data_IF_402117844702
#
_entry.id   IF_402117844702
#
_cell.length_a   1.000
_cell.length_b   1.000
_cell.length_c   1.000
_cell.angle_alpha   90.00
_cell.angle_beta   90.00
_cell.angle_gamma   90.00
#
_symmetry.space_group_name_H-M   'P 1'
#
loop_
_entity.id
_entity.type
_entity.pdbx_description
1 polymer ?
#
# COMPACT_ATOMS: atom_id res chain seq x y z
N UNK A 1 -4.10 6.90 24.59
CA UNK A 1 -4.20 5.78 23.90
C UNK A 1 -3.72 4.78 24.91
N UNK A 2 -2.70 4.91 25.71
CA UNK A 2 -2.51 3.50 26.76
C UNK A 2 -2.95 3.21 27.34
N UNK A 3 -3.95 4.22 28.47
CA UNK A 3 -4.93 3.39 29.29
C UNK A 3 -6.21 2.71 28.68
N UNK A 4 -6.49 2.28 27.30
CA UNK A 4 -7.77 1.91 26.12
C UNK A 4 -6.78 0.74 26.41
N UNK A 5 -5.19 0.95 25.54
CA UNK A 5 -4.49 -0.64 25.64
C UNK A 5 -4.39 -1.49 26.40
N UNK A 6 -4.24 -0.65 27.83
CA UNK A 6 -4.52 -1.56 29.20
C UNK A 6 -6.15 -1.90 29.55
N UNK A 7 -6.93 -1.62 29.45
CA UNK A 7 -8.30 -1.74 30.14
C UNK A 7 -8.87 -2.86 28.80
N UNK A 8 -7.99 -2.98 27.39
CA UNK A 8 -8.40 -3.99 26.30
C UNK A 8 -7.43 -5.50 26.61
N UNK A 9 -6.46 -5.08 27.32
CA UNK A 9 -5.24 -6.20 27.97
C UNK A 9 -5.81 -6.79 29.18
N UNK A 10 -6.37 -6.01 30.32
CA UNK A 10 -6.85 -6.17 31.53
C UNK A 10 -8.29 -7.13 31.31
N UNK A 11 -9.44 -7.11 30.34
CA UNK A 11 -10.52 -7.72 29.82
C UNK A 11 -10.15 -8.92 29.37
N UNK A 12 -9.36 -8.96 28.22
CA UNK A 12 -8.68 -10.40 27.45
C UNK A 12 -8.00 -10.71 28.73
N UNK A 13 -7.26 -10.49 30.02
CA UNK A 13 -6.67 -11.87 30.87
C UNK A 13 -7.93 -11.65 31.22
N UNK A 14 -9.11 -11.18 32.17
CA UNK A 14 -9.89 -11.46 33.06
C UNK A 14 -10.72 -12.40 31.81
N UNK A 15 -11.35 -12.71 30.69
CA UNK A 15 -11.88 -13.08 29.82
C UNK A 15 -11.55 -14.73 29.94
N UNK A 16 -9.87 -15.01 30.04
CA UNK A 16 -9.00 -15.56 29.38
C UNK A 16 -9.16 -16.83 31.04
N UNK A 17 -9.04 -15.94 32.30
CA UNK A 17 -9.22 -16.96 33.60
C UNK A 17 -10.30 -17.50 33.91
N UNK A 18 -11.39 -16.30 33.16
CA UNK A 18 -13.15 -17.13 33.55
C UNK A 18 -13.31 -18.63 32.78
N UNK A 19 -12.96 -18.45 31.42
CA UNK A 19 -12.80 -19.64 30.80
C UNK A 19 -11.61 -21.13 31.08
N UNK A 20 -10.64 -20.63 31.82
CA UNK A 20 -9.48 -21.40 32.52
C UNK A 20 -10.37 -22.06 34.11
N UNK A 21 -10.96 -21.14 35.00
CA UNK A 21 -11.90 -21.24 35.81
C UNK A 21 -13.48 -22.36 35.25
N UNK A 22 -13.98 -22.35 34.06
CA UNK A 22 -14.69 -23.03 33.27
C UNK A 22 -14.40 -24.43 33.26
N UNK A 23 -12.84 -23.98 32.92
CA UNK A 23 -12.29 -25.47 32.14
C UNK A 23 -11.89 -26.36 33.70
N UNK A 24 -11.31 -25.46 34.41
CA UNK A 24 -11.30 -26.49 35.89
C UNK A 24 -13.02 -26.71 36.84
N UNK A 25 -13.64 -26.34 36.45
CA UNK A 25 -15.13 -26.64 36.89
C UNK A 25 -15.11 -28.24 36.17
N UNK A 26 -15.04 -28.46 35.32
CA UNK A 26 -15.88 -29.48 34.51
C UNK A 26 -14.78 -30.62 34.60
N UNK A 27 -13.19 -30.46 35.41
CA UNK A 27 -12.74 -31.71 36.62
C UNK A 27 -12.89 -31.99 37.43
N UNK A 28 -14.25 -31.83 38.40
CA UNK A 28 -14.70 -31.85 39.32
C UNK A 28 -15.77 -33.24 38.87
N UNK A 29 -16.48 -32.69 37.66
CA UNK A 29 -18.34 -33.76 37.87
C UNK A 29 -18.15 -34.95 37.50
N UNK A 30 -17.79 -35.35 38.40
CA UNK A 30 -18.06 -37.24 38.15
C UNK A 30 -19.80 -37.53 37.95
N UNK A 31 -20.25 -37.06 36.43
CA UNK A 31 -21.78 -36.79 36.45
C UNK A 31 -22.13 -37.03 35.11
N UNK A 32 -21.05 -36.92 34.07
CA UNK A 32 -21.58 -35.81 32.33
C UNK A 32 -21.34 -36.85 31.67
N UNK A 33 -22.34 -37.20 30.84
CA UNK A 33 -22.47 -38.22 29.84
C UNK A 33 -21.93 -38.10 28.78
N UNK A 34 -21.26 -39.20 27.86
CA UNK A 34 -20.76 -38.97 26.86
C UNK A 34 -21.05 -38.27 25.78
N UNK A 35 -21.85 -37.85 25.61
CA UNK A 35 -22.80 -37.27 24.44
C UNK A 35 -21.96 -35.46 24.59
N UNK A 36 -21.96 -35.01 25.97
CA UNK A 36 -21.30 -33.58 25.97
C UNK A 36 -19.96 -33.87 26.24
N UNK A 37 -19.22 -34.43 26.39
CA UNK A 37 -17.48 -34.64 26.18
C UNK A 37 -16.99 -34.10 24.65
N UNK A 38 -18.23 -34.88 23.40
CA UNK A 38 -17.85 -34.75 21.57
C UNK A 38 -18.22 -32.86 21.69
N UNK A 39 -18.98 -32.41 22.23
CA UNK A 39 -19.61 -31.15 21.73
C UNK A 39 -18.34 -30.26 22.30
N UNK A 40 -17.64 -30.34 23.54
CA UNK A 40 -16.43 -29.59 23.92
C UNK A 40 -14.57 -29.56 23.14
N UNK A 41 -14.73 -31.00 22.97
CA UNK A 41 -13.81 -31.38 21.86
C UNK A 41 -13.83 -30.55 20.49
N UNK A 42 -15.08 -30.57 19.93
CA UNK A 42 -15.23 -29.95 18.51
C UNK A 42 -15.09 -28.53 18.90
N UNK A 43 -15.53 -28.07 19.61
CA UNK A 43 -15.56 -26.27 20.18
C UNK A 43 -14.14 -25.81 20.28
N UNK A 44 -13.42 -26.62 20.56
CA UNK A 44 -11.88 -26.69 20.63
C UNK A 44 -11.31 -26.79 19.52
N UNK A 45 -10.84 -28.01 18.79
CA UNK A 45 -11.10 -27.77 17.16
C UNK A 45 -11.31 -26.74 16.33
N UNK A 46 -12.29 -26.60 16.59
CA UNK A 46 -13.29 -25.21 15.57
C UNK A 46 -12.17 -23.78 16.04
N UNK A 47 -12.34 -23.70 17.12
CA UNK A 47 -11.29 -22.08 17.80
C UNK A 47 -9.59 -22.37 17.17
N UNK A 48 -9.57 -23.45 17.09
CA UNK A 48 -7.88 -23.64 17.02
C UNK A 48 -7.52 -24.10 15.48
N UNK A 49 -9.14 -24.52 14.70
CA UNK A 49 -8.46 -24.40 12.95
C UNK A 49 -8.56 -22.54 12.83
N UNK A 50 -9.64 -22.21 13.16
CA UNK A 50 -9.93 -20.71 13.21
C UNK A 50 -8.67 -19.35 13.44
N UNK A 51 -7.95 -20.11 14.29
CA UNK A 51 -6.53 -19.02 14.80
C UNK A 51 -5.77 -19.67 13.84
N UNK A 52 -5.54 -20.81 13.43
CA UNK A 52 -4.61 -20.91 11.87
C UNK A 52 -4.83 -20.53 10.97
N UNK A 53 -6.15 -20.06 10.67
CA UNK A 53 -5.97 -19.47 9.52
C UNK A 53 -5.47 -17.76 9.60
N UNK A 54 -6.09 -17.27 10.35
CA UNK A 54 -6.20 -16.25 10.82
C UNK A 54 -4.53 -15.69 10.49
N UNK A 55 -3.68 -16.37 11.16
CA UNK A 55 -1.91 -16.02 11.59
C UNK A 55 -1.46 -16.75 10.46
N UNK A 56 -2.02 -17.67 9.23
CA UNK A 56 -1.66 -17.67 7.65
C UNK A 56 -1.64 -16.51 7.01
N UNK A 57 -2.67 -15.84 7.05
CA UNK A 57 -3.51 -14.60 6.00
C UNK A 57 -2.69 -13.16 6.76
N UNK A 58 -2.20 -12.89 7.90
CA UNK A 58 -1.31 -12.14 8.57
C UNK A 58 -0.13 -12.09 8.30
N UNK A 59 0.99 -12.92 7.45
CA UNK A 59 1.70 -13.60 7.25
C UNK A 59 2.21 -12.90 5.80
N UNK A 60 1.02 -12.71 4.62
CA UNK A 60 1.37 -12.58 3.13
C UNK A 60 2.68 -12.01 3.07
N UNK A 61 2.79 -10.69 3.04
CA UNK A 61 3.44 -9.79 3.09
C UNK A 61 5.02 -9.82 4.17
N UNK A 62 5.05 -10.22 4.60
CA UNK A 62 6.30 -10.50 5.95
C UNK A 62 7.96 -10.42 4.67
N UNK A 63 7.72 -11.39 3.85
CA UNK A 63 9.16 -11.61 2.94
C UNK A 63 9.07 -10.52 2.85
N UNK A 64 8.24 -9.57 1.76
CA UNK A 64 8.65 -8.18 1.04
C UNK A 64 9.02 -6.97 2.49
N UNK A 65 8.52 -7.26 3.21
CA UNK A 65 8.56 -6.50 4.12
C UNK A 65 10.21 -5.75 4.50
N UNK A 66 10.52 -7.52 5.05
CA UNK A 66 11.81 -7.44 5.45
C UNK A 66 13.09 -7.55 4.45
N UNK A 67 12.48 -7.15 2.83
CA UNK A 67 13.25 -6.29 1.52
C UNK A 67 13.25 -5.19 1.85
N UNK A 68 12.08 -4.49 1.91
CA UNK A 68 12.16 -3.46 2.16
C UNK A 68 12.79 -2.55 2.61
N UNK A 69 12.26 -2.94 4.47
CA UNK A 69 13.05 -2.25 5.59
C UNK A 69 14.76 -2.29 5.51
N UNK A 70 15.17 -3.57 4.69
CA UNK A 70 16.28 -3.63 4.70
C UNK A 70 17.73 -3.03 3.55
N UNK A 71 16.69 -2.55 2.59
CA UNK A 71 17.06 -2.04 0.72
C UNK A 71 16.39 -1.03 0.39
N UNK A 72 15.24 -0.01 1.19
CA UNK A 72 14.79 1.33 1.07
C UNK A 72 15.45 1.95 2.06
N UNK A 73 15.84 2.86 1.68
CA UNK A 73 16.22 4.07 2.78
C UNK A 73 16.15 5.30 2.45
N UNK A 74 14.89 6.02 3.11
CA UNK A 74 14.46 7.45 3.66
C UNK A 74 15.97 8.17 3.12
N UNK A 75 15.76 8.96 2.29
CA UNK A 75 16.08 10.46 1.99
C UNK A 75 15.43 11.70 1.56
N UNK A 76 16.12 12.73 1.48
CA UNK A 76 15.63 14.17 1.22
C UNK A 76 14.68 14.22 3.01
N UNK A 77 14.90 14.17 3.64
CA UNK A 77 14.42 13.97 5.08
C UNK A 77 13.01 13.03 5.24
N UNK A 78 12.77 12.04 4.56
CA UNK A 78 12.35 10.81 3.80
C UNK A 78 11.39 11.31 2.98
N UNK A 79 10.97 12.41 2.44
CA UNK A 79 10.29 13.16 1.43
C UNK A 79 10.93 12.16 -0.12
N UNK A 80 11.75 10.95 0.00
CA UNK A 80 11.75 10.67 -1.27
C UNK A 80 12.83 9.18 -0.70
N UNK A 81 12.78 8.23 -1.54
CA UNK A 81 13.56 7.13 -1.18
C UNK A 81 14.80 6.49 -2.31
N UNK A 82 15.58 5.86 -1.49
CA UNK A 82 16.76 4.68 -2.28
C UNK A 82 16.44 3.68 -2.07
N UNK A 83 17.18 2.90 -3.23
CA UNK A 83 16.71 1.34 -3.33
C UNK A 83 17.94 0.69 -3.66
N UNK A 84 18.49 -0.09 -2.61
CA UNK A 84 19.66 -0.92 -3.05
C UNK A 84 19.42 -2.16 -3.42
N UNK A 85 19.15 -2.04 -5.02
CA UNK A 85 18.89 -2.87 -6.13
C UNK A 85 19.96 -3.91 -6.13
N UNK A 86 21.62 -3.88 -5.35
CA UNK A 86 22.65 -4.65 -5.49
C UNK A 86 22.01 -5.58 -4.25
N UNK A 87 21.45 -4.95 -3.04
CA UNK A 87 20.68 -5.86 -2.37
C UNK A 87 19.64 -6.70 -2.41
N UNK A 88 18.72 -6.35 -3.01
CA UNK A 88 17.80 -7.05 -3.90
C UNK A 88 18.21 -8.22 -4.80
N UNK A 89 19.43 -8.01 -5.56
CA UNK A 89 19.98 -8.98 -6.16
C UNK A 89 20.47 -9.76 -5.69
N UNK A 90 21.41 -9.77 -4.44
CA UNK A 90 21.73 -10.64 -3.28
C UNK A 90 20.93 -11.57 -3.12
N UNK A 91 19.91 -11.22 -2.83
CA UNK A 91 18.69 -12.04 -2.02
C UNK A 91 17.10 -12.30 -2.82
N UNK A 92 17.34 -12.24 -4.27
CA UNK A 92 16.40 -12.04 -5.44
C UNK A 92 15.45 -13.48 -4.97
N UNK A 93 16.47 -14.76 -4.58
CA UNK A 93 15.36 -15.75 -4.02
C UNK A 93 14.25 -15.88 -3.49
N UNK A 94 14.61 -14.92 -2.13
CA UNK A 94 13.54 -14.20 -1.61
C UNK A 94 12.18 -13.00 -2.09
N UNK A 95 12.66 -12.53 -3.19
CA UNK A 95 11.96 -11.81 -3.91
C UNK A 95 11.18 -12.90 -4.63
N UNK A 96 11.64 -13.66 -5.19
CA UNK A 96 11.02 -14.66 -6.21
C UNK A 96 9.88 -15.69 -5.53
N UNK A 97 10.51 -16.00 -4.45
CA UNK A 97 9.32 -16.50 -3.10
C UNK A 97 8.54 -16.09 -2.71
N UNK A 98 8.75 -15.06 -2.55
CA UNK A 98 7.34 -13.45 -2.52
C UNK A 98 6.45 -13.41 -4.04
N UNK A 99 6.83 -13.61 -4.63
CA UNK A 99 6.06 -12.98 -5.63
C UNK A 99 5.04 -14.98 -6.10
N UNK A 100 5.95 -15.66 -5.73
CA UNK A 100 5.49 -16.94 -6.27
C UNK A 100 4.23 -17.60 -4.98
N UNK A 101 4.50 -16.52 -4.06
CA UNK A 101 3.22 -16.66 -3.12
C UNK A 101 1.86 -15.52 -3.31
N UNK A 102 2.44 -14.43 -3.95
CA UNK A 102 0.83 -13.65 -4.74
C UNK A 102 0.31 -14.18 -5.59
N UNK A 103 0.92 -15.10 -6.67
CA UNK A 103 0.61 -15.52 -7.87
C UNK A 103 -0.19 -16.97 -7.31
N UNK A 104 -0.10 -17.19 -5.97
CA UNK A 104 -0.96 -18.40 -5.88
C UNK A 104 -2.67 -18.04 -5.12
N UNK A 105 -2.73 -16.51 -4.72
CA UNK A 105 -3.98 -16.03 -4.48
C UNK A 105 -4.90 -15.82 -5.77
N UNK A 106 -5.95 -16.77 -5.38
CA UNK A 106 -7.31 -16.89 -6.52
C UNK A 106 -7.98 -15.90 -6.57
N UNK A 107 -8.40 -15.26 -7.45
CA UNK A 107 -9.82 -13.93 -7.37
C UNK A 107 -10.44 -14.28 -6.60
N UNK A 108 -11.24 -15.70 -6.62
CA UNK A 108 -11.86 -16.43 -5.35
C UNK A 108 -12.00 -16.02 -4.05
N UNK A 109 -10.44 -15.86 -3.72
CA UNK A 109 -9.81 -15.35 -2.52
C UNK A 109 -9.36 -14.29 -1.96
N UNK A 110 -9.18 -13.57 -3.31
CA UNK A 110 -9.15 -11.80 -3.14
C UNK A 110 -10.58 -11.10 -3.59
N UNK A 111 -11.64 -12.11 -3.77
CA UNK A 111 -12.89 -11.65 -3.81
C UNK A 111 -13.54 -11.35 -2.50
N UNK A 112 -12.82 -12.19 -1.98
CA UNK A 112 -13.55 -12.61 -0.38
C UNK A 112 -12.87 -11.68 0.95
N UNK A 113 -11.62 -11.17 0.38
CA UNK A 113 -11.15 -10.11 1.18
C UNK A 113 -11.78 -8.39 1.73
N UNK A 114 -11.75 -7.89 2.29
CA UNK A 114 -12.42 -6.45 2.52
C UNK A 114 -11.39 -5.03 1.28
N UNK A 115 -11.73 -4.22 1.64
CA UNK A 115 -11.33 -3.46 0.26
C UNK A 115 -9.89 -2.52 0.55
N UNK A 116 -9.69 -2.62 1.88
CA UNK A 116 -8.27 -2.10 2.15
C UNK A 116 -7.08 -3.32 2.06
N UNK A 117 -7.44 -4.73 2.15
CA UNK A 117 -6.37 -5.79 2.46
C UNK A 117 -6.50 -5.76 0.80
N UNK A 118 -7.63 -5.97 -0.22
CA UNK A 118 -7.41 -5.88 -1.48
C UNK A 118 -6.77 -4.91 -2.33
N UNK A 119 -6.77 -3.77 -1.59
CA UNK A 119 -5.76 -2.92 -2.16
C UNK A 119 -4.19 -2.80 -2.08
N UNK A 120 -4.13 -3.10 -0.47
CA UNK A 120 -3.04 -3.01 0.02
C UNK A 120 -1.93 -4.28 -0.93
N UNK A 121 -2.82 -5.50 -0.82
CA UNK A 121 -2.48 -6.48 -1.55
C UNK A 121 -1.97 -6.04 -3.38
N UNK A 122 -2.76 -5.67 -3.69
CA UNK A 122 -2.37 -5.03 -5.23
C UNK A 122 -1.35 -3.79 -5.38
N UNK A 123 -1.02 -2.67 -4.01
CA UNK A 123 0.25 -2.18 -4.17
C UNK A 123 1.38 -2.70 -3.68
N UNK A 124 1.14 -3.84 -3.33
CA UNK A 124 2.05 -4.52 -2.87
C UNK A 124 2.65 -5.46 -3.79
N UNK A 125 1.68 -5.89 -4.91
CA UNK A 125 2.32 -6.81 -6.20
C UNK A 125 2.92 -5.66 -7.27
N UNK A 126 2.38 -4.97 -7.04
CA UNK A 126 3.00 -3.42 -8.26
C UNK A 126 4.48 -3.52 -8.00
N UNK A 127 4.58 -2.97 -6.53
CA UNK A 127 5.68 -2.66 -6.15
C UNK A 127 7.12 -3.35 -6.15
N UNK A 128 6.49 -4.75 -5.77
CA UNK A 128 7.20 -6.11 -6.01
C UNK A 128 7.85 -6.59 -7.07
N UNK A 129 7.00 -6.49 -8.24
CA UNK A 129 6.80 -6.92 -9.58
C UNK A 129 7.38 -5.34 -10.71
N UNK A 130 7.82 -4.33 -10.13
CA UNK A 130 8.39 -3.41 -10.59
C UNK A 130 9.64 -3.28 -9.65
N UNK A 131 10.15 -3.87 -8.77
CA UNK A 131 11.30 -4.03 -8.45
C UNK A 131 12.10 -5.42 -9.03
N UNK A 132 11.21 -6.32 -9.20
CA UNK A 132 11.47 -7.83 -10.11
C UNK A 132 11.98 -7.29 -11.48
N UNK A 133 11.48 -6.32 -12.25
CA UNK A 133 11.36 -5.60 -13.41
C UNK A 133 12.96 -5.64 -13.93
N UNK A 134 12.78 -4.30 -12.73
CA UNK A 134 14.83 -3.52 -12.50
C UNK A 134 15.39 -4.26 -12.59
N UNK A 135 14.95 -5.54 -12.08
CA UNK A 135 16.30 -6.71 -11.70
C UNK A 135 16.94 -7.53 -12.81
N UNK A 136 16.06 -7.20 -14.03
CA UNK A 136 16.02 -8.03 -15.10
C UNK A 136 17.69 -7.76 -15.71
N UNK A 137 17.56 -6.21 -16.02
CA UNK A 137 18.96 -5.27 -16.72
C UNK A 137 19.41 -4.89 -15.53
N UNK A 138 19.40 -4.40 -14.19
CA UNK A 138 20.22 -4.02 -13.01
C UNK A 138 21.75 -4.64 -13.00
N UNK A 139 22.80 -4.47 -12.96
CA UNK A 139 22.98 -2.32 -13.36
C UNK A 139 23.21 -1.79 -14.44
N UNK A 140 22.99 -2.36 -15.34
CA UNK A 140 23.24 -2.06 -16.87
C UNK A 140 22.23 -1.04 -17.18
N UNK A 141 21.15 -0.66 -16.40
CA UNK A 141 19.88 0.21 -16.51
C UNK A 141 20.06 1.29 -15.72
N UNK A 142 19.45 2.44 -16.44
CA UNK A 142 19.59 3.60 -16.26
C UNK A 142 18.13 4.35 -16.06
N UNK A 143 17.08 4.18 -16.82
CA UNK A 143 15.58 4.43 -15.83
C UNK A 143 15.33 3.10 -16.46
N UNK A 144 13.40 3.33 -16.09
CA UNK A 144 12.47 2.02 -15.70
C UNK A 144 12.29 1.92 -17.57
N UNK A 145 12.35 3.20 -18.13
CA UNK A 145 11.61 3.23 -19.60
C UNK A 145 12.74 2.81 -20.46
N UNK A 146 13.50 2.39 -20.14
CA UNK A 146 15.18 1.74 -20.86
C UNK A 146 14.90 -0.11 -21.22
N UNK A 147 13.40 -0.53 -19.88
CA UNK A 147 13.42 -1.29 -20.14
C UNK A 147 12.23 -1.78 -21.36
N UNK A 148 11.40 -0.52 -22.10
CA UNK A 148 10.91 -0.79 -23.23
C UNK A 148 11.52 -1.28 -24.22
N UNK A 149 10.62 -1.18 -25.50
CA UNK A 149 10.94 -0.84 -27.12
C UNK A 149 10.66 -0.13 -27.27
N UNK A 150 10.84 0.64 -28.66
CA UNK A 150 10.65 1.13 -29.42
C UNK A 150 8.61 1.09 -29.74
N UNK A 151 8.51 -0.31 -29.94
CA UNK A 151 6.84 -0.57 -29.90
C UNK A 151 6.41 -1.23 -28.67
N UNK A 152 7.16 -0.89 -27.01
CA UNK A 152 6.26 -1.65 -26.34
C UNK A 152 6.68 -0.39 -25.13
N UNK A 153 6.12 -0.28 -24.12
CA UNK A 153 6.08 0.36 -22.82
C UNK A 153 6.71 -0.88 -21.95
N UNK A 154 7.61 -0.53 -21.09
CA UNK A 154 7.65 -1.28 -20.13
C UNK A 154 6.51 -2.04 -19.10
N UNK A 155 6.01 -0.74 -19.02
CA UNK A 155 4.40 -1.25 -17.94
C UNK A 155 3.95 -2.37 -18.42
N UNK A 156 3.63 -2.45 -20.24
CA UNK A 156 3.16 -3.34 -20.69
C UNK A 156 3.66 -4.63 -21.16
N UNK A 157 4.34 -5.23 -20.10
CA UNK A 157 5.51 -6.73 -20.10
C UNK A 157 4.46 -7.09 -19.52
N UNK A 158 3.85 -8.56 -19.86
CA UNK A 158 3.21 -9.83 -19.03
C UNK A 158 4.06 -10.30 -17.91
N UNK A 159 4.46 -9.88 -17.37
CA UNK A 159 5.59 -10.36 -16.15
C UNK A 159 4.86 -10.71 -14.73
N UNK A 160 3.54 -10.59 -14.80
CA UNK A 160 3.08 -10.57 -13.13
C UNK A 160 1.96 -11.28 -12.93
N UNK A 161 1.82 -13.02 -12.63
CA UNK A 161 1.08 -13.97 -12.47
C UNK A 161 0.48 -13.51 -11.46
N UNK A 162 -0.72 -13.45 -11.05
CA UNK A 162 -1.63 -12.67 -10.09
C UNK A 162 -2.86 -12.40 -10.74
N UNK A 163 -3.74 -13.26 -9.70
CA UNK A 163 -5.49 -13.33 -9.74
C UNK A 163 -5.62 -14.43 -10.71
N UNK A 164 -4.35 -15.30 -11.24
CA UNK A 164 -5.05 -16.29 -11.79
C UNK A 164 -4.63 -15.93 -13.49
N UNK A 165 -3.96 -14.74 -13.72
CA UNK A 165 -3.75 -14.62 -15.19
C UNK A 165 -2.16 -14.26 -15.32
N UNK A 166 -1.72 -13.96 -16.31
CA UNK A 166 -0.38 -13.35 -16.11
C UNK A 166 -1.09 -11.82 -16.87
N UNK A 167 -0.41 -11.09 -16.02
CA UNK A 167 -0.61 -9.43 -15.77
C UNK A 167 0.58 -8.51 -16.44
N UNK A 168 0.28 -7.50 -16.69
CA UNK A 168 1.20 -6.31 -17.04
C UNK A 168 0.99 -5.27 -15.44
N UNK A 169 2.45 -4.58 -15.57
CA UNK A 169 1.72 -3.42 -14.36
C UNK A 169 0.99 -2.52 -15.14
N UNK A 170 0.75 -2.24 -16.01
CA UNK A 170 -0.24 -0.86 -16.49
C UNK A 170 -1.66 -1.83 -15.88
N UNK A 171 -1.88 -3.12 -16.50
CA UNK A 171 -3.16 -3.42 -15.94
C UNK A 171 -3.23 -3.67 -14.18
N UNK A 172 -2.52 -3.67 -13.38
CA UNK A 172 -2.62 -3.65 -11.70
C UNK A 172 -2.86 -2.64 -11.37
N UNK A 173 -1.66 -1.62 -11.97
CA UNK A 173 -2.22 -0.47 -12.01
C UNK A 173 -3.43 0.69 -12.31
N UNK A 174 -3.44 0.24 -13.67
CA UNK A 174 -5.12 0.81 -14.27
C UNK A 174 -6.36 0.06 -13.91
N UNK A 175 -6.31 -1.00 -14.40
CA UNK A 175 -7.46 -2.07 -14.63
C UNK A 175 -8.24 -2.42 -13.06
N UNK A 176 -6.82 -2.77 -12.13
CA UNK A 176 -7.01 -3.35 -10.94
C UNK A 176 -7.12 -2.60 -9.86
N UNK A 177 -5.77 -1.68 -9.23
CA UNK A 177 -5.88 -0.55 -8.88
C UNK A 177 -6.50 0.82 -8.75
N UNK A 178 -6.71 1.61 -10.27
CA UNK A 178 -7.52 2.30 -10.22
C UNK A 178 -8.99 2.53 -10.46
N UNK A 179 -9.24 1.12 -11.06
CA UNK A 179 -10.24 0.59 -11.84
C UNK A 179 -11.07 1.39 -13.33
N UNK A 180 -9.67 2.05 -14.16
CA UNK A 180 -10.26 2.78 -14.78
C UNK A 180 -11.58 1.67 -16.01
N UNK A 181 -10.97 0.96 -16.05
CA UNK A 181 -11.91 0.01 -17.19
C UNK A 181 -13.23 -1.02 -16.65
N UNK A 182 -14.14 -0.19 -14.81
CA UNK A 182 -14.93 -0.25 -14.56
C UNK A 182 -16.09 0.49 -14.51
N UNK A 183 -17.66 0.73 -14.53
CA UNK A 183 -18.45 1.33 -14.16
C UNK A 183 -18.16 2.27 -13.17
N UNK A 184 -17.58 1.88 -12.45
CA UNK A 184 -17.30 2.85 -10.99
C UNK A 184 -15.37 2.45 -10.47
N UNK A 185 -14.88 3.02 -9.98
CA UNK A 185 -14.00 2.86 -9.97
C UNK A 185 -13.89 2.37 -8.85
N UNK A 186 -12.89 0.73 -8.50
CA UNK A 186 -13.17 -0.08 -7.03
C UNK A 186 -12.74 0.18 -5.91
N UNK A 187 -11.99 1.45 -5.65
CA UNK A 187 -11.42 1.70 -4.14
C UNK A 187 -11.73 3.05 -4.19
N UNK A 188 -11.50 4.26 -5.45
CA UNK A 188 -11.73 5.49 -5.24
C UNK A 188 -10.58 6.40 -4.47
N UNK A 189 -9.56 5.94 -4.90
CA UNK A 189 -8.61 6.18 -3.46
C UNK A 189 -7.37 7.17 -4.56
N UNK A 190 -7.33 8.28 -4.54
CA UNK A 190 -6.42 8.98 -5.29
C UNK A 190 -4.98 8.89 -4.58
N UNK A 191 -4.69 8.60 -3.25
CA UNK A 191 -3.60 8.26 -2.42
C UNK A 191 -2.31 7.20 -3.10
N UNK A 192 -3.00 6.29 -4.18
CA UNK A 192 -2.79 5.37 -4.45
C UNK A 192 -1.43 5.51 -5.21
N UNK A 193 -1.46 7.08 -6.11
CA UNK A 193 -0.53 7.22 -6.87
C UNK A 193 1.12 7.89 -5.81
N UNK A 194 0.29 8.05 -4.47
CA UNK A 194 2.34 8.46 -3.67
C UNK A 194 2.71 6.89 -2.82
N UNK A 195 2.00 5.90 -3.04
CA UNK A 195 2.21 4.30 -2.66
C UNK A 195 2.42 3.25 -3.76
N UNK A 196 2.16 3.35 -5.32
CA UNK A 196 2.97 2.67 -6.34
C UNK A 196 4.03 3.63 -6.81
N UNK A 197 5.18 2.72 -6.68
CA UNK A 197 6.93 3.12 -7.15
C UNK A 197 6.93 2.93 -8.54
N UNK A 198 7.42 3.30 -9.44
CA UNK A 198 7.42 3.24 -10.59
C UNK A 198 9.63 3.14 -10.83
N UNK A 199 9.69 2.71 -10.08
CA UNK A 199 11.21 3.21 -9.64
C UNK A 199 12.25 4.10 -10.01
N UNK A 200 11.54 5.32 -9.90
CA UNK A 200 12.25 6.69 -10.72
C UNK A 200 12.65 7.55 -9.14
N UNK A 201 13.31 8.47 -9.62
CA UNK A 201 13.97 9.50 -8.75
C UNK A 201 12.70 10.85 -8.80
N UNK A 202 12.07 10.75 -9.61
CA UNK A 202 10.19 11.44 -9.22
C UNK A 202 9.61 11.38 -8.87
N UNK A 203 10.08 9.68 -8.89
CA UNK A 203 8.75 8.78 -8.57
C UNK A 203 8.30 9.33 -6.47
N UNK A 204 7.51 9.18 -5.86
CA UNK A 204 6.76 9.30 -4.62
C UNK A 204 8.00 8.10 -3.98
N UNK A 205 8.28 8.60 -2.72
CA UNK A 205 9.23 7.39 -1.36
C UNK A 205 8.29 6.08 -1.80
N UNK A 206 9.61 4.66 -2.07
CA UNK A 206 8.81 3.61 -1.48
C UNK A 206 8.91 3.30 -0.71
N UNK A 207 7.96 3.00 -0.07
CA UNK A 207 7.60 2.79 1.69
C UNK A 207 8.35 1.58 1.89
N UNK A 208 9.19 1.53 3.22
CA UNK A 208 10.22 0.91 3.46
C UNK A 208 9.64 -0.39 4.78
N UNK A 209 8.17 -0.44 4.53
CA UNK A 209 7.47 -1.82 5.21
C UNK A 209 6.23 -2.01 4.48
N UNK A 210 5.63 -3.06 4.25
CA UNK A 210 4.88 -3.41 3.07
C UNK A 210 3.25 -2.73 3.49
N UNK A 211 2.45 -2.53 2.42
CA UNK A 211 0.80 -2.49 2.69
C UNK A 211 0.47 -3.06 3.49
N UNK A 212 -0.45 -3.15 4.49
CA UNK A 212 -1.49 -4.04 5.58
C UNK A 212 -2.70 -3.50 5.60
N UNK A 213 -3.97 -4.25 5.00
CA UNK A 213 -5.36 -3.32 5.23
C UNK A 213 -6.04 -2.92 6.33
N UNK A 214 -5.34 -3.55 7.66
CA UNK A 214 -5.36 -3.32 8.65
C UNK A 214 -4.76 -1.80 8.74
N UNK A 215 -3.86 -0.83 8.61
CA UNK A 215 -3.08 -0.26 8.63
C UNK A 215 -3.19 0.95 7.59
N UNK A 216 -4.25 -0.14 5.84
CA UNK A 216 -3.65 0.61 4.61
C UNK A 216 -3.93 2.48 5.03
N UNK A 217 -5.50 3.02 5.61
CA UNK A 217 -5.48 4.34 5.66
C UNK A 217 -4.35 5.12 6.27
N UNK A 218 -4.19 4.35 7.32
CA UNK A 218 -3.02 5.23 8.06
C UNK A 218 -1.35 5.45 7.05
N UNK A 219 -1.15 4.34 6.36
CA UNK A 219 -0.12 3.94 5.26
C UNK A 219 0.05 4.98 4.46
N UNK A 220 -0.78 5.35 3.72
CA UNK A 220 -1.68 5.94 2.38
C UNK A 220 -1.55 7.02 2.80
N UNK A 221 -1.88 7.74 4.23
CA UNK A 221 -2.11 9.06 4.90
C UNK A 221 -0.49 9.62 4.87
N UNK A 222 0.22 8.75 5.60
CA UNK A 222 1.77 8.88 5.85
C UNK A 222 2.27 9.37 4.75
N UNK A 223 2.18 8.55 3.36
CA UNK A 223 3.06 8.64 2.38
C UNK A 223 2.22 9.86 1.16
N UNK A 224 1.29 10.01 1.17
CA UNK A 224 0.57 11.39 1.19
C UNK A 224 1.01 12.61 1.83
N UNK A 225 1.36 12.68 3.05
CA UNK A 225 1.59 13.93 3.93
C UNK A 225 3.37 13.64 3.34
N UNK A 226 4.66 12.49 3.17
CA UNK A 226 5.69 12.32 3.00
C UNK A 226 5.92 12.97 1.66
N UNK A 227 4.58 12.72 0.74
CA UNK A 227 4.97 13.52 -1.04
C UNK A 227 5.07 14.64 -1.12
N UNK A 228 3.72 15.15 -0.41
CA UNK A 228 3.30 16.81 -0.85
C UNK A 228 4.38 17.41 0.48
N UNK A 229 4.84 17.18 1.52
CA UNK A 229 5.77 18.09 2.02
C UNK A 229 7.70 18.06 1.06
N UNK A 230 7.14 17.34 0.36
CA UNK A 230 8.89 17.58 -0.83
C UNK A 230 8.89 18.34 -1.74
N UNK A 231 9.35 19.89 -0.99
CA UNK A 231 9.27 21.28 -1.82
C UNK A 231 9.96 21.09 -2.91
N UNK A 232 10.76 20.48 -3.26
CA UNK A 232 11.59 20.05 -4.66
C UNK A 232 10.28 19.75 -5.61
N UNK A 233 8.99 18.84 -5.36
CA UNK A 233 8.18 18.23 -6.17
C UNK A 233 6.90 19.03 -5.87
N UNK A 234 6.52 19.94 -4.49
CA UNK A 234 5.23 20.19 -4.50
C UNK A 234 5.58 21.60 -3.27
N UNK A 235 5.20 22.71 -3.95
CA UNK A 235 5.21 23.88 -3.18
C UNK A 235 4.52 25.01 -3.50
N UNK A 236 3.99 25.92 -2.75
CA UNK A 236 3.31 27.27 -3.44
C UNK A 236 4.04 28.40 -3.46
N UNK A 237 3.82 29.62 -4.28
CA UNK A 237 5.04 30.41 -4.01
C UNK A 237 4.42 32.03 -4.37
N UNK A 238 4.06 32.59 -4.21
CA UNK A 238 2.81 33.59 -4.53
C UNK A 238 1.99 33.06 -4.42
N UNK A 239 0.89 33.36 -5.36
CA UNK A 239 -0.35 32.66 -6.03
C UNK A 239 -0.29 31.18 -7.15
N UNK A 240 1.00 31.11 -7.64
CA UNK A 240 1.54 29.72 -8.16
C UNK A 240 1.61 28.63 -7.51
N UNK A 241 0.87 27.73 -7.79
CA UNK A 241 0.94 26.27 -7.30
C UNK A 241 2.08 25.42 -8.18
N UNK A 242 3.09 25.21 -7.98
CA UNK A 242 4.02 23.83 -8.25
C UNK A 242 3.40 22.92 -8.01
N UNK A 243 3.44 21.34 -8.94
CA UNK A 243 3.11 20.49 -8.15
C UNK A 243 4.01 19.17 -9.55
N UNK A 244 4.23 18.12 -8.53
CA UNK A 244 4.25 16.93 -9.29
C UNK A 244 3.40 16.78 -10.79
N UNK A 245 4.44 16.33 -11.61
CA UNK A 245 3.40 15.53 -13.46
C UNK A 245 2.39 14.76 -12.83
N UNK A 246 2.24 13.74 -12.09
CA UNK A 246 1.47 13.00 -11.13
C UNK A 246 0.15 13.65 -11.09
N UNK A 247 -0.16 14.98 -10.63
CA UNK A 247 -1.34 15.52 -11.02
C UNK A 247 -1.97 16.07 -11.93
N UNK A 248 -0.61 15.67 -12.80
CA UNK A 248 -1.27 15.84 -14.22
C UNK A 248 -1.67 14.82 -15.01
N UNK A 249 -0.88 13.47 -15.04
CA UNK A 249 -1.32 12.76 -15.69
C UNK A 249 -2.55 11.49 -14.69
N UNK A 250 -2.34 12.25 -13.42
CA UNK A 250 -4.07 11.26 -13.45
C UNK A 250 -4.88 12.31 -12.85
N UNK A 251 -5.14 13.60 -13.14
CA UNK A 251 -5.84 14.50 -12.59
C UNK A 251 -7.02 13.86 -12.27
N UNK A 252 -7.78 13.06 -13.31
CA UNK A 252 -9.10 12.84 -13.26
C UNK A 252 -9.38 11.73 -12.07
N UNK A 253 -8.19 11.61 -11.12
CA UNK A 253 -8.29 10.84 -9.65
C UNK A 253 -8.04 11.58 -8.14
N UNK A 254 -7.96 13.18 -9.50
CA UNK A 254 -8.19 14.11 -8.32
C UNK A 254 -9.32 15.12 -8.44
N UNK A 255 -9.97 15.19 -9.29
CA UNK A 255 -11.09 15.99 -9.64
C UNK A 255 -11.80 15.46 -10.70
N UNK A 256 -13.44 16.15 -10.40
CA UNK A 256 -14.37 15.80 -11.12
C UNK A 256 -15.33 14.42 -10.72
N UNK A 257 -15.97 14.01 -11.50
CA UNK A 257 -16.81 13.07 -10.69
C UNK A 257 -16.22 11.45 -10.82
N UNK A 258 -14.60 11.35 -11.06
CA UNK A 258 -13.81 10.14 -10.79
C UNK A 258 -12.80 10.71 -9.58
N UNK A 259 -12.70 11.96 -9.18
CA UNK A 259 -11.88 12.25 -8.16
C UNK A 259 -12.20 12.57 -6.64
N UNK A 260 -13.76 12.31 -6.33
CA UNK A 260 -14.41 12.76 -5.74
C UNK A 260 -14.43 12.01 -4.27
N UNK A 261 -13.50 12.25 -3.52
CA UNK A 261 -12.77 11.61 -2.34
C UNK A 261 -12.75 12.54 -0.96
N UNK A 262 -13.19 12.34 0.46
CA UNK A 262 -13.21 13.14 1.25
C UNK A 262 -13.90 14.61 1.20
N UNK A 263 -15.33 14.23 0.67
CA UNK A 263 -16.13 15.87 0.01
C UNK A 263 -15.15 16.44 -0.57
N UNK A 264 -13.77 16.08 -1.36
CA UNK A 264 -13.61 17.00 -2.85
C UNK A 264 -13.22 16.49 -3.59
N UNK A 265 -13.97 17.73 -4.63
CA UNK A 265 -13.85 17.67 -6.19
C UNK A 265 -13.04 18.14 -6.99
N UNK A 266 -11.74 18.72 -6.80
CA UNK A 266 -11.15 19.67 -7.50
C UNK A 266 -9.64 19.51 -6.39
N UNK A 267 -8.78 19.38 -7.79
CA UNK A 267 -7.20 19.62 -7.02
C UNK A 267 -6.91 20.46 -5.87
N UNK A 268 -7.69 21.58 -5.99
CA UNK A 268 -7.62 22.22 -5.29
C UNK A 268 -7.60 22.33 -3.85
N UNK A 269 -9.15 21.82 -3.92
CA UNK A 269 -9.67 20.68 -2.37
C UNK A 269 -9.18 19.84 -1.97
N UNK A 270 -8.15 18.83 -2.45
CA UNK A 270 -7.97 18.05 -2.44
C UNK A 270 -6.39 18.84 -1.81
N UNK A 271 -5.72 19.16 -2.38
CA UNK A 271 -4.39 19.84 -1.56
C UNK A 271 -5.09 20.84 -0.58
N UNK A 272 -6.18 21.28 0.13
CA UNK A 272 -6.16 21.83 0.56
C UNK A 272 -6.15 21.14 2.33
N UNK A 273 -6.86 19.57 1.84
CA UNK A 273 -6.73 18.44 2.80
C UNK A 273 -5.13 18.61 3.87
N UNK A 274 -4.03 18.72 2.76
CA UNK A 274 -2.89 18.42 2.78
C UNK A 274 -1.92 20.00 2.93
N UNK A 275 -2.98 20.63 3.46
CA UNK A 275 -2.15 22.11 3.55
C UNK A 275 -0.92 22.36 4.83
N UNK A 276 -0.91 21.84 5.73
CA UNK A 276 0.14 21.84 7.11
C UNK A 276 1.58 20.70 6.19
N UNK A 277 1.27 19.85 5.56
CA UNK A 277 2.01 19.34 4.88
C UNK A 277 3.04 19.59 3.82
N UNK A 278 2.31 20.42 3.06
CA UNK A 278 2.99 21.91 2.35
C UNK A 278 3.13 23.03 2.96
N UNK A 279 3.11 23.30 3.97
CA UNK A 279 3.33 24.37 4.87
C UNK A 279 2.71 25.74 4.14
N UNK A 280 1.30 25.64 3.83
CA UNK A 280 0.96 27.22 3.15
C UNK A 280 0.22 27.77 3.95
N UNK A 281 0.76 29.10 3.83
CA UNK A 281 0.33 30.27 4.38
C UNK A 281 -0.99 30.52 4.15
N UNK A 282 -2.04 31.27 5.44
CA UNK A 282 -3.47 31.20 5.14
C UNK A 282 -3.71 31.92 3.75
N UNK A 283 -2.79 33.27 3.50
CA UNK A 283 -2.63 33.61 1.79
C UNK A 283 -3.00 32.64 0.85
N UNK A 284 -2.23 31.56 0.89
CA UNK A 284 -1.98 30.48 -0.25
C UNK A 284 -3.26 29.99 -0.17
N UNK A 285 -3.59 29.63 0.87
CA UNK A 285 -5.03 28.68 1.29
C UNK A 285 -6.36 29.12 1.44
N UNK A 286 -6.32 30.77 0.88
CA UNK A 286 -7.40 31.82 0.47
C UNK A 286 -7.39 31.22 -1.01
N UNK A 287 -6.18 31.74 -1.86
CA UNK A 287 -5.86 31.18 -2.97
C UNK A 287 -6.56 30.20 -3.86
N UNK A 288 -6.15 29.14 -2.95
CA UNK A 288 -6.53 27.68 -3.04
C UNK A 288 -8.12 27.80 -2.74
N UNK A 289 -8.81 28.24 -2.18
CA UNK A 289 -10.18 27.91 -1.98
C UNK A 289 -11.32 29.02 -2.72
N UNK A 290 -10.63 29.82 -2.98
CA UNK A 290 -10.86 31.05 -4.16
C UNK A 290 -10.70 30.22 -5.65
N UNK A 291 -9.91 29.29 -5.72
CA UNK A 291 -9.83 28.49 -7.19
C UNK A 291 -9.31 30.09 -8.23
N UNK A 292 -8.52 30.66 -7.55
CA UNK A 292 -7.15 31.88 -8.27
C UNK A 292 -5.70 31.10 -8.56
N UNK A 293 -5.41 29.94 -7.89
CA UNK A 293 -4.10 29.68 -8.38
C UNK A 293 -3.75 29.28 -9.67
N UNK A 294 -2.60 29.73 -10.10
CA UNK A 294 -2.23 29.52 -11.13
C UNK A 294 -1.59 28.20 -10.83
N UNK A 295 -1.83 26.42 -11.47
CA UNK A 295 -0.77 25.42 -11.61
C UNK A 295 0.53 25.35 -12.71
N UNK A 296 1.19 24.83 -12.14
CA UNK A 296 2.69 24.66 -12.98
C UNK A 296 3.22 22.92 -12.76
N UNK A 297 3.27 22.60 -13.74
CA UNK A 297 3.45 20.88 -13.84
C UNK A 297 5.70 20.89 -13.53
N UNK A 298 5.89 20.18 -12.37
CA UNK A 298 7.22 20.34 -12.45
C UNK A 298 7.66 19.36 -13.29
N UNK A 299 9.39 19.05 -13.71
CA UNK A 299 9.69 18.24 -14.78
C UNK A 299 9.54 17.01 -13.87
N UNK A 300 9.43 15.83 -14.38
CA UNK A 300 9.77 14.13 -14.06
C UNK A 300 11.07 14.09 -14.05
N UNK A 301 11.98 13.05 -12.55
CA UNK A 301 12.64 12.64 -13.21
C UNK A 301 12.91 10.88 -12.99
N UNK A 302 13.09 10.68 -14.34
CA UNK A 302 12.58 9.21 -14.94
C UNK A 302 14.57 8.58 -14.58
N UNK A 303 15.36 9.16 -14.08
CA UNK A 303 16.43 8.29 -13.46
C UNK A 303 16.26 7.37 -12.25
N UNK A 304 16.54 6.03 -12.62
CA UNK A 304 16.36 5.07 -11.59
C UNK A 304 16.85 5.19 -9.85
N UNK A 305 16.15 5.33 -9.28
CA UNK A 305 16.66 5.66 -7.43
C UNK A 305 16.98 4.96 -6.80
N UNK A 306 18.62 4.66 -7.38
CA UNK A 306 19.43 3.82 -6.79
C UNK A 306 19.66 4.16 -5.83
N UNK A 307 20.33 3.29 -4.88
CA UNK A 307 21.08 3.86 -3.55
C UNK A 307 22.49 4.52 -4.57
N UNK A 308 23.39 5.55 -3.79
CA UNK A 308 24.49 5.77 -4.39
C UNK A 308 25.61 5.44 -2.97
#
# INVERSE_FOLDING_TARGET
MAQRVIEVKTTLTTFMRKIALLLQGITVSRGISASRRIAAGSIVLFAASVSFYASAEEGLHSTFDNLLSKYVTPISNGASTQVNYDGFKKEQTKLNEYLARLSKVEQSKFDSWDKDKQLAFLINAYNAYTIALILTEYPDIASIRDLGSFFSSPWKKEIAPLLGETRTLDEIEHELIRGTNQTTKTYNEPRIHFAVNCASVGCPALREEAYTGNKLDEQLEAQTKRFLSDSARNKMSGDTLYLSKIFDWYSEDFEGKYGEWRDTSTLNEFILLYKDAMRLTEAQVSVLKNNTADIEYLNYDWALNVAQ
#
